data_IF_077653953573
#
_entry.id   IF_077653953573
#
_cell.length_a   1.000
_cell.length_b   1.000
_cell.length_c   1.000
_cell.angle_alpha   90.00
_cell.angle_beta   90.00
_cell.angle_gamma   90.00
#
_symmetry.space_group_name_H-M   'P 1'
#
loop_
_entity.id
_entity.type
_entity.pdbx_description
1 polymer ?
#
# COMPACT_ATOMS: atom_id res chain seq x y z
N UNK A 1 -3.63 -6.52 -4.27
CA UNK A 1 -2.74 -7.39 -3.77
C UNK A 1 -1.91 -6.36 -3.29
N UNK A 2 -1.68 -6.26 -2.01
CA UNK A 2 -0.94 -4.72 -0.97
C UNK A 2 0.52 -5.72 -1.16
N UNK A 3 1.82 -5.11 -1.52
CA UNK A 3 2.89 -5.52 -1.25
C UNK A 3 3.44 -4.53 -0.31
N UNK A 4 4.15 -4.68 0.88
CA UNK A 4 4.51 -3.85 2.03
C UNK A 4 5.94 -4.13 1.96
N UNK A 5 7.16 -3.22 1.94
CA UNK A 5 8.31 -3.05 2.30
C UNK A 5 8.25 -1.95 3.45
N UNK A 6 8.64 -2.67 4.88
CA UNK A 6 8.41 -2.01 5.92
C UNK A 6 10.01 -1.85 6.24
N UNK A 7 10.60 -0.69 6.21
CA UNK A 7 11.82 -0.59 7.01
C UNK A 7 11.90 0.37 8.58
N UNK A 8 12.24 -0.80 9.17
CA UNK A 8 11.98 -0.87 11.20
C UNK A 8 13.69 -0.95 11.42
N UNK A 9 14.26 0.06 11.96
CA UNK A 9 15.39 -0.02 12.42
C UNK A 9 15.75 -0.94 13.72
N UNK A 10 16.58 -1.76 13.59
CA UNK A 10 16.81 -2.75 14.89
C UNK A 10 16.83 -2.10 16.43
N UNK A 11 16.02 -2.59 17.53
CA UNK A 11 16.01 -2.46 17.93
C UNK A 11 14.40 -1.13 18.61
N UNK A 12 14.27 -0.41 17.45
CA UNK A 12 13.31 0.19 17.58
C UNK A 12 11.51 0.23 17.82
N UNK A 13 11.66 -1.00 17.94
CA UNK A 13 10.04 -1.95 18.49
C UNK A 13 10.46 -3.10 19.43
N UNK A 14 9.54 -3.52 20.33
CA UNK A 14 9.92 -4.90 20.70
C UNK A 14 9.11 -5.80 19.81
N UNK A 15 9.56 -7.11 20.12
CA UNK A 15 9.03 -8.07 19.19
C UNK A 15 7.82 -8.10 19.10
N UNK A 16 6.98 -8.01 20.05
CA UNK A 16 5.40 -7.96 20.62
C UNK A 16 4.71 -6.89 19.77
N UNK A 17 5.39 -5.64 20.02
CA UNK A 17 4.81 -4.52 19.37
C UNK A 17 4.70 -4.46 17.72
N UNK A 18 5.92 -5.60 17.15
CA UNK A 18 6.16 -5.33 15.41
C UNK A 18 5.18 -6.29 15.05
N UNK A 19 5.03 -7.34 15.74
CA UNK A 19 3.98 -8.30 15.64
C UNK A 19 2.60 -7.45 15.10
N UNK A 20 2.23 -6.56 16.04
CA UNK A 20 0.75 -5.96 15.76
C UNK A 20 1.22 -4.60 15.42
N UNK A 21 2.18 -4.45 15.19
CA UNK A 21 2.51 -3.39 14.00
C UNK A 21 1.89 -3.82 12.60
N UNK A 22 2.60 -4.92 12.02
CA UNK A 22 2.39 -5.68 11.09
C UNK A 22 1.26 -6.28 10.56
N UNK A 23 0.59 -6.43 11.87
CA UNK A 23 -0.75 -7.02 11.45
C UNK A 23 -1.84 -5.91 10.87
N UNK A 24 -1.65 -4.46 11.75
CA UNK A 24 -2.48 -3.66 12.08
C UNK A 24 -1.91 -2.59 10.51
N UNK A 25 -1.05 -2.43 10.20
CA UNK A 25 -0.80 -2.28 8.47
C UNK A 25 -1.10 -3.26 7.63
N UNK A 26 -1.02 -4.33 7.61
CA UNK A 26 -1.98 -5.44 6.86
C UNK A 26 -3.29 -5.01 7.02
N UNK A 27 -4.24 -5.16 7.95
CA UNK A 27 -5.75 -4.90 7.76
C UNK A 27 -5.61 -4.03 7.65
N UNK A 28 -4.93 -2.49 7.87
CA UNK A 28 -5.49 -1.29 6.76
C UNK A 28 -5.16 -1.33 5.46
N UNK A 29 -3.87 -1.89 5.16
CA UNK A 29 -3.94 -1.85 3.33
C UNK A 29 -5.26 -2.78 2.51
N UNK A 30 -5.31 -3.64 2.83
CA UNK A 30 -6.62 -4.30 2.80
C UNK A 30 -8.07 -3.82 2.43
N UNK A 31 -8.25 -3.08 3.57
CA UNK A 31 -9.28 -2.17 4.03
C UNK A 31 -9.49 -0.64 2.69
N UNK A 32 -8.25 -0.58 2.64
CA UNK A 32 -8.11 0.71 1.46
C UNK A 32 -8.08 0.36 0.29
N UNK A 33 -7.78 -1.01 0.03
CA UNK A 33 -8.05 -1.61 -1.31
C UNK A 33 -9.40 -1.73 -1.30
N UNK A 34 -10.48 -2.13 -0.37
CA UNK A 34 -11.86 -2.42 -0.52
C UNK A 34 -11.92 -3.84 -0.02
N UNK A 35 -11.07 -4.38 0.70
CA UNK A 35 -11.14 -5.90 1.02
C UNK A 35 -11.17 -6.10 2.74
N UNK A 36 -12.39 -7.27 2.58
CA UNK A 36 -12.52 -7.15 4.17
C UNK A 36 -11.41 -7.67 5.01
N UNK A 37 -10.78 -7.15 5.73
CA UNK A 37 -9.52 -7.98 6.55
C UNK A 37 -9.99 -9.33 7.02
N UNK A 38 -10.70 -9.88 7.01
CA UNK A 38 -11.48 -11.09 7.56
C UNK A 38 -11.27 -11.87 6.30
N UNK A 39 -11.42 -11.25 4.94
CA UNK A 39 -11.15 -12.23 3.60
C UNK A 39 -9.65 -12.93 3.80
N UNK A 40 -9.73 -13.82 3.97
CA UNK A 40 -8.59 -14.79 3.92
C UNK A 40 -8.04 -15.47 2.67
N UNK A 41 -8.75 -14.96 1.50
CA UNK A 41 -7.98 -15.20 0.47
C UNK A 41 -6.99 -13.54 0.02
N UNK A 42 -8.23 -12.07 0.25
CA UNK A 42 -7.14 -11.24 0.32
C UNK A 42 -6.10 -10.88 0.87
N UNK A 43 -6.00 -11.57 2.41
CA UNK A 43 -4.90 -11.66 3.60
C UNK A 43 -3.77 -12.64 3.00
N UNK A 44 -4.08 -13.61 1.95
CA UNK A 44 -2.91 -14.50 1.61
C UNK A 44 -2.01 -13.68 0.20
N UNK A 45 -3.19 -12.74 0.02
CA UNK A 45 -2.32 -11.63 -1.14
C UNK A 45 -1.22 -10.87 -0.68
N UNK A 46 -1.61 -10.02 0.86
CA UNK A 46 -1.03 -9.45 1.99
C UNK A 46 0.61 -9.91 2.14
N UNK A 47 1.41 -9.04 1.19
CA UNK A 47 2.85 -9.66 2.08
C UNK A 47 3.34 -8.15 2.33
N UNK A 48 4.39 -8.57 3.75
CA UNK A 48 5.28 -7.41 4.14
C UNK A 48 6.68 -7.68 4.37
N UNK A 49 7.44 -7.18 4.09
CA UNK A 49 9.04 -7.58 3.96
C UNK A 49 9.65 -6.70 4.97
N UNK A 50 10.15 -6.85 5.78
CA UNK A 50 10.82 -6.17 7.44
C UNK A 50 11.74 -6.21 6.88
N UNK A 51 12.60 -5.07 6.65
CA UNK A 51 14.38 -4.51 6.29
C UNK A 51 14.59 -3.60 7.69
N UNK A 52 15.77 -4.27 7.76
CA UNK A 52 16.61 -3.36 8.89
C UNK A 52 17.98 -2.76 8.65
N UNK A 53 16.97 -1.54 8.23
CA UNK A 53 18.23 -0.09 7.57
C UNK A 53 19.15 0.29 8.73
N UNK A 54 20.34 0.43 8.37
CA UNK A 54 21.05 2.02 8.87
C UNK A 54 20.37 2.80 8.65
N UNK A 55 20.43 4.00 8.92
CA UNK A 55 19.69 5.12 8.92
C UNK A 55 20.31 6.35 9.31
N UNK A 56 20.15 7.28 8.44
CA UNK A 56 21.44 8.64 8.80
C UNK A 56 20.60 9.94 8.34
N UNK A 57 20.63 10.67 9.34
CA UNK A 57 19.58 12.05 9.49
C UNK A 57 20.69 13.25 9.46
N UNK A 58 20.84 14.33 8.07
CA UNK A 58 21.85 14.95 8.13
C UNK A 58 22.92 14.40 8.12
N UNK A 59 23.57 13.42 7.71
CA UNK A 59 25.14 13.01 7.74
C UNK A 59 25.10 12.23 8.97
N UNK A 60 24.18 12.23 10.14
CA UNK A 60 24.88 11.29 11.52
C UNK A 60 23.38 10.72 12.05
N UNK A 61 23.61 9.62 12.83
CA UNK A 61 22.83 9.02 13.56
C UNK A 61 21.76 9.85 13.55
N UNK A 62 20.15 9.30 13.71
CA UNK A 62 18.77 10.06 14.15
C UNK A 62 18.95 9.97 15.70
N UNK A 63 18.74 10.80 16.72
CA UNK A 63 18.27 10.70 17.82
C UNK A 63 17.15 9.60 18.12
N UNK A 64 16.62 9.61 17.07
CA UNK A 64 14.90 8.74 17.19
C UNK A 64 15.07 8.18 15.88
N UNK A 65 14.14 6.64 16.34
CA UNK A 65 13.79 6.02 15.20
C UNK A 65 12.89 6.48 13.87
N UNK A 66 13.51 5.93 12.65
CA UNK A 66 12.91 6.52 11.40
C UNK A 66 12.68 5.58 10.65
N UNK A 67 11.23 5.71 10.18
CA UNK A 67 10.32 4.15 9.43
C UNK A 67 10.10 4.87 8.71
N UNK A 68 10.45 3.51 7.15
CA UNK A 68 10.23 3.95 5.88
C UNK A 68 8.86 2.66 5.41
N UNK A 69 8.21 3.50 4.56
CA UNK A 69 7.26 2.55 4.20
C UNK A 69 6.72 2.38 2.27
N UNK A 70 7.21 1.47 1.83
CA UNK A 70 6.82 1.05 0.15
C UNK A 70 5.93 0.62 0.99
N UNK A 71 4.29 1.17 0.57
CA UNK A 71 3.01 0.48 -0.17
C UNK A 71 3.15 0.19 -1.85
N UNK A 72 3.03 -0.90 -2.21
CA UNK A 72 2.63 -0.85 -3.41
C UNK A 72 1.62 -1.84 -3.62
N UNK A 73 0.98 -2.06 -5.11
CA UNK A 73 -1.02 -2.04 -5.38
C UNK A 73 -0.82 -1.77 -6.31
N UNK A 74 -1.78 -2.88 -7.16
CA UNK A 74 -1.90 -2.66 -8.28
C UNK A 74 -2.72 -1.64 -9.26
N UNK A 75 -2.47 -1.14 -10.68
CA UNK A 75 -3.01 0.36 -10.79
C UNK A 75 -4.54 0.23 -10.58
N UNK A 76 -4.89 1.36 -10.27
CA UNK A 76 -6.76 1.42 -9.98
C UNK A 76 -7.04 1.27 -8.49
N UNK A 77 -5.84 1.01 -8.05
CA UNK A 77 -6.12 1.09 -6.16
C UNK A 77 -6.28 2.07 -5.42
N UNK A 78 -5.58 3.49 -6.33
CA UNK A 78 -5.09 4.19 -5.24
C UNK A 78 -5.83 5.26 -5.80
N UNK A 79 -6.10 6.53 -4.87
CA UNK A 79 -6.55 7.70 -5.32
C UNK A 79 -5.87 8.79 -4.38
N UNK A 80 -6.26 10.48 -4.68
CA UNK A 80 -5.45 10.79 -3.46
C UNK A 80 -5.95 10.27 -1.77
N UNK A 81 -7.41 10.47 -2.21
CA UNK A 81 -8.11 10.05 -0.78
C UNK A 81 -7.13 8.67 -0.04
N UNK A 82 -7.50 7.64 -0.45
CA UNK A 82 -6.75 6.12 -0.21
C UNK A 82 -5.35 6.97 -0.05
N UNK A 83 -4.65 7.46 -0.86
CA UNK A 83 -2.98 7.35 -0.53
C UNK A 83 -2.58 8.59 0.95
N UNK A 84 -3.69 9.57 1.46
CA UNK A 84 -4.21 9.68 2.54
C UNK A 84 -4.31 9.32 3.41
N UNK A 85 -5.41 8.37 3.47
CA UNK A 85 -6.11 7.39 4.36
C UNK A 85 -4.83 6.27 4.69
N UNK A 86 -4.20 5.47 3.77
CA UNK A 86 -3.19 4.62 4.18
C UNK A 86 -1.98 5.20 5.18
N UNK A 87 -1.36 6.77 4.53
CA UNK A 87 -0.57 7.51 5.14
C UNK A 87 -0.78 7.61 6.30
N UNK A 88 -1.74 8.12 7.21
CA UNK A 88 -2.48 8.46 7.92
C UNK A 88 -2.29 7.01 8.87
N UNK A 89 -3.27 5.85 8.33
CA UNK A 89 -3.56 4.59 9.15
C UNK A 89 -1.64 4.23 9.37
N UNK A 90 -1.19 3.98 8.98
CA UNK A 90 0.64 3.44 8.71
C UNK A 90 0.77 4.46 9.77
N UNK A 91 1.40 6.05 10.10
CA UNK A 91 1.57 6.55 10.70
C UNK A 91 1.28 6.72 12.41
N UNK A 92 -0.08 6.54 12.03
CA UNK A 92 -1.26 5.77 13.87
C UNK A 92 -0.73 4.44 14.28
N UNK A 93 -0.46 3.83 13.25
CA UNK A 93 -0.05 2.38 13.58
C UNK A 93 1.66 1.92 14.55
N UNK A 94 2.19 3.06 13.80
CA UNK A 94 3.65 3.61 14.39
C UNK A 94 3.62 3.78 15.54
N UNK A 95 2.93 4.92 16.23
CA UNK A 95 2.85 5.64 17.05
C UNK A 95 2.23 4.84 18.34
N UNK A 96 1.80 3.87 17.82
CA UNK A 96 0.49 2.56 19.10
C UNK A 96 1.77 2.00 19.63
N UNK A 97 2.38 1.47 18.29
CA UNK A 97 3.43 0.34 18.45
C UNK A 97 4.74 0.93 19.34
N UNK A 98 4.82 2.06 19.45
CA UNK A 98 5.90 2.44 20.18
C UNK A 98 5.94 3.23 21.36
N UNK A 99 3.82 3.22 21.69
CA UNK A 99 3.92 3.40 22.99
C UNK A 99 4.10 4.44 23.98
N UNK A 100 4.12 5.70 22.87
CA UNK A 100 4.32 7.12 23.82
C UNK A 100 5.86 6.97 23.86
N UNK A 101 6.62 6.79 23.59
CA UNK A 101 8.52 6.68 23.38
C UNK A 101 8.94 7.87 23.14
N UNK A 102 8.17 7.65 21.37
CA UNK A 102 9.01 9.03 21.02
C UNK A 102 7.87 9.96 20.43
N UNK A 103 7.98 11.36 20.55
CA UNK A 103 7.49 12.61 20.37
C UNK A 103 7.45 12.60 18.17
N UNK A 104 6.42 13.32 18.06
CA UNK A 104 5.93 13.50 16.41
C UNK A 104 6.24 12.15 15.47
N UNK A 105 5.36 11.66 15.26
CA UNK A 105 5.27 10.32 14.33
C UNK A 105 5.28 10.91 13.27
N UNK A 106 4.81 11.50 12.79
CA UNK A 106 4.37 12.64 11.78
C UNK A 106 5.60 12.84 11.27
N UNK A 107 6.79 13.24 11.84
CA UNK A 107 7.84 13.29 11.40
C UNK A 107 9.39 12.47 11.40
N UNK A 108 8.83 11.12 11.41
CA UNK A 108 9.57 9.75 11.73
C UNK A 108 9.34 8.90 10.64
N UNK A 109 7.71 9.19 10.10
CA UNK A 109 7.10 8.07 9.37
C UNK A 109 7.62 8.70 7.81
N UNK A 110 7.34 7.79 6.91
CA UNK A 110 7.43 8.00 5.74
C UNK A 110 6.88 6.85 4.69
N UNK A 111 5.97 7.33 3.58
CA UNK A 111 4.94 6.95 3.19
C UNK A 111 4.74 6.55 1.82
N UNK A 112 5.50 5.87 1.33
CA UNK A 112 5.17 5.80 -0.19
C UNK A 112 4.49 4.83 -0.79
N UNK A 113 3.34 5.50 -1.17
CA UNK A 113 1.60 4.93 -1.46
C UNK A 113 1.89 4.99 -3.12
N UNK A 114 2.29 3.95 -3.59
CA UNK A 114 2.67 3.32 -4.81
C UNK A 114 1.62 2.20 -5.19
N UNK A 115 1.31 2.56 -7.12
CA UNK A 115 0.91 1.87 -7.73
C UNK A 115 1.76 1.51 -9.02
N UNK A 116 1.85 0.21 -9.55
CA UNK A 116 2.53 -0.71 -9.96
C UNK A 116 2.13 -0.80 -11.91
N UNK A 117 2.21 -0.11 -12.04
CA UNK A 117 1.39 -0.42 -13.74
C UNK A 117 1.01 -1.38 -13.93
N UNK A 118 -0.44 -1.48 -14.76
CA UNK A 118 -1.05 -2.86 -15.32
C UNK A 118 -0.03 -3.52 -16.09
N UNK A 119 0.13 -4.41 -15.93
CA UNK A 119 0.73 -5.76 -16.62
C UNK A 119 2.47 -5.75 -16.25
N UNK A 120 2.87 -5.17 -15.71
CA UNK A 120 3.96 -5.42 -14.78
C UNK A 120 4.14 -5.92 -13.33
N UNK A 121 3.07 -6.39 -12.76
CA UNK A 121 2.82 -7.36 -11.92
C UNK A 121 3.30 -8.63 -12.11
N UNK A 122 4.19 -9.22 -11.71
CA UNK A 122 4.76 -10.79 -11.39
C UNK A 122 4.39 -11.34 -10.54
N UNK A 123 3.87 -12.98 -11.02
CA UNK A 123 3.13 -13.74 -9.87
C UNK A 123 3.05 -14.93 -10.17
N UNK A 124 2.91 -16.23 -9.11
CA UNK A 124 2.13 -17.57 -9.89
C UNK A 124 3.17 -18.16 -11.55
N UNK A 125 4.35 -17.35 -11.63
CA UNK A 125 5.19 -17.60 -12.98
C UNK A 125 4.28 -16.90 -14.00
N UNK A 126 3.99 -15.71 -14.01
CA UNK A 126 3.27 -15.57 -15.06
C UNK A 126 2.78 -13.61 -14.70
N UNK A 127 2.81 -12.74 -15.45
CA UNK A 127 1.93 -11.48 -15.34
C UNK A 127 0.70 -11.53 -14.69
N UNK A 128 -0.05 -10.86 -13.69
CA UNK A 128 -1.10 -10.68 -13.36
C UNK A 128 -1.62 -9.61 -13.34
N UNK A 129 -2.85 -9.68 -13.48
CA UNK A 129 -3.75 -7.95 -13.77
C UNK A 129 -4.67 -7.73 -12.44
N UNK A 130 -5.25 -6.67 -12.35
CA UNK A 130 -6.45 -6.51 -11.13
C UNK A 130 -7.55 -7.44 -11.63
N UNK A 131 -7.96 -7.86 -12.88
CA UNK A 131 -9.16 -8.28 -13.04
C UNK A 131 -8.82 -9.96 -12.48
N UNK A 132 -7.46 -10.70 -12.53
CA UNK A 132 -7.26 -12.01 -12.12
C UNK A 132 -7.34 -11.64 -10.22
N UNK A 133 -7.03 -10.45 -9.79
CA UNK A 133 -6.41 -10.45 -8.71
C UNK A 133 -8.03 -10.05 -8.24
N UNK A 134 -8.72 -9.94 -8.70
CA UNK A 134 -10.57 -9.51 -7.64
C UNK A 134 -11.47 -10.94 -8.27
N UNK A 135 -10.97 -11.79 -9.53
CA UNK A 135 -11.91 -13.06 -9.68
C UNK A 135 -10.72 -14.18 -8.09
N UNK A 136 -9.94 -13.60 -7.98
CA UNK A 136 -8.96 -14.46 -6.65
C UNK A 136 -9.95 -14.23 -5.69
N UNK A 137 -9.76 -12.99 -5.07
CA UNK A 137 -10.28 -12.39 -3.99
C UNK A 137 -12.05 -12.81 -3.71
N UNK A 138 -12.73 -12.08 -4.89
CA UNK A 138 -14.23 -12.34 -5.02
C UNK A 138 -14.37 -13.36 -5.98
N UNK A 139 -14.61 -14.65 -5.64
CA UNK A 139 -14.56 -16.13 -6.75
C UNK A 139 -16.14 -15.55 -7.39
N UNK A 140 -16.55 -15.85 -8.56
CA UNK A 140 -17.58 -15.53 -9.46
C UNK A 140 -18.35 -16.67 -8.70
N UNK A 141 -19.70 -16.34 -8.28
CA UNK A 141 -20.79 -16.93 -8.02
C UNK A 141 -21.77 -17.33 -8.92
N UNK A 142 -22.84 -17.94 -9.42
CA UNK A 142 -23.93 -17.82 -9.85
C UNK A 142 -24.45 -15.93 -9.88
N UNK A 143 -24.96 -15.57 -8.74
CA UNK A 143 -25.17 -14.83 -8.91
C UNK A 143 -24.16 -13.21 -8.84
N UNK A 144 -23.19 -13.92 -9.02
CA UNK A 144 -22.31 -12.57 -9.51
C UNK A 144 -21.27 -13.50 -10.40
N UNK A 145 -21.61 -14.48 -11.42
CA UNK A 145 -20.51 -14.14 -12.93
C UNK A 145 -20.45 -13.13 -13.31
N UNK A 146 -18.52 -13.15 -13.32
CA UNK A 146 -18.18 -11.64 -14.66
C UNK A 146 -17.89 -10.58 -13.52
N UNK A 147 -18.95 -10.27 -12.43
CA UNK A 147 -18.83 -8.85 -12.07
C UNK A 147 -17.35 -8.36 -11.19
N UNK A 148 -16.65 -9.39 -10.64
CA UNK A 148 -15.57 -9.38 -10.24
C UNK A 148 -14.46 -8.43 -11.17
N UNK A 149 -14.75 -9.17 -11.99
CA UNK A 149 -13.92 -8.83 -13.08
C UNK A 149 -13.93 -7.98 -13.95
N UNK A 150 -15.36 -7.17 -14.47
CA UNK A 150 -16.46 -5.88 -14.46
C UNK A 150 -15.78 -5.26 -13.71
N UNK A 151 -16.12 -5.15 -12.83
CA UNK A 151 -15.25 -4.02 -11.72
C UNK A 151 -14.20 -3.89 -11.65
N UNK A 152 -13.44 -4.71 -11.91
CA UNK A 152 -12.16 -4.68 -11.90
C UNK A 152 -11.37 -3.72 -13.44
N UNK A 153 -12.30 -4.32 -14.25
CA UNK A 153 -11.28 -3.45 -15.59
C UNK A 153 -12.18 -2.17 -15.88
N UNK A 154 -13.15 -1.94 -15.14
CA UNK A 154 -13.81 -0.31 -15.27
C UNK A 154 -13.39 0.47 -14.17
N UNK A 155 -12.31 -0.15 -12.73
CA UNK A 155 -11.68 1.05 -12.02
C UNK A 155 -10.09 1.15 -12.94
N UNK A 156 -9.45 -0.12 -13.80
CA UNK A 156 -8.44 0.69 -14.15
C UNK A 156 -8.40 0.99 -15.09
N UNK A 157 -9.97 1.00 -16.56
CA UNK A 157 -10.18 1.95 -17.49
C UNK A 157 -10.42 3.65 -16.87
N UNK A 158 -10.82 3.78 -15.62
CA UNK A 158 -11.06 5.15 -15.33
C UNK A 158 -9.72 5.98 -14.67
N UNK A 159 -8.80 4.69 -14.52
CA UNK A 159 -7.83 5.48 -13.40
C UNK A 159 -6.55 5.32 -15.00
N UNK A 160 -6.65 4.89 -16.11
CA UNK A 160 -6.33 5.05 -17.16
C UNK A 160 -6.42 6.07 -18.03
N UNK A 161 -7.86 6.76 -17.73
CA UNK A 161 -8.36 7.99 -18.55
C UNK A 161 -7.67 9.64 -17.59
N UNK A 162 -7.75 9.28 -16.40
CA UNK A 162 -7.65 10.78 -15.69
C UNK A 162 -5.53 10.36 -15.68
N UNK A 163 -5.16 9.71 -15.87
CA UNK A 163 -3.97 9.36 -16.26
C UNK A 163 -3.40 10.08 -17.75
N UNK A 164 -4.42 9.94 -18.67
CA UNK A 164 -4.33 10.20 -19.86
C UNK A 164 -4.60 12.05 -20.06
N UNK A 165 -5.40 12.46 -19.20
CA UNK A 165 -5.93 13.40 -19.04
C UNK A 165 -4.84 14.60 -18.42
N UNK A 166 -4.52 14.07 -16.96
CA UNK A 166 -3.00 14.66 -16.59
C UNK A 166 -1.78 14.95 -17.65
N UNK A 167 -1.72 13.93 -18.16
CA UNK A 167 -0.54 14.16 -19.00
C UNK A 167 -0.60 15.30 -20.12
N UNK A 168 -2.00 14.79 -21.04
CA UNK A 168 -2.43 16.01 -21.80
C UNK A 168 -2.42 18.10 -21.65
N UNK A 169 -3.06 17.80 -20.26
CA UNK A 169 -2.95 19.20 -19.85
C UNK A 169 -1.66 20.05 -19.17
N UNK A 170 -1.28 18.58 -18.69
CA UNK A 170 0.55 19.19 -18.72
C UNK A 170 1.03 19.38 -19.86
N UNK A 171 0.78 18.69 -21.20
CA UNK A 171 1.46 19.75 -22.20
C UNK A 171 1.11 20.61 -22.92
N UNK A 172 -0.18 20.92 -22.63
CA UNK A 172 -0.64 22.32 -22.99
C UNK A 172 -0.53 23.13 -22.12
N UNK A 173 -0.03 23.44 -20.69
CA UNK A 173 0.84 24.01 -19.85
C UNK A 173 2.22 24.92 -20.07
N UNK A 174 2.80 24.00 -21.37
CA UNK A 174 4.07 23.89 -21.47
C UNK A 174 4.25 24.68 -22.68
N UNK A 175 3.01 24.73 -23.70
CA UNK A 175 3.32 25.57 -24.48
C UNK A 175 2.51 26.87 -24.93
N UNK A 176 2.93 27.13 -23.74
CA UNK A 176 2.44 29.02 -23.77
C UNK A 176 3.79 29.81 -22.68
#
# INVERSE_FOLDING_TARGET
MPMLDAFIPEGALSPNAERELVRKITDALLEHEGVDPANERGRKLAWVFVHRPEVYVGGGPPKMPRYRFICQVPEGQYNDERRNAVTSAITQAVAEAEDGAWPHPEFRVCVFALEVPDGSWGGAGRIIRLPDIYEFVWPPTPDTDGQPRETAQQVLAERQREHGELIFAGRVSSAT
#
